data_IF_522417539275
#
_entry.id   IF_522417539275
#
_cell.length_a   1.000
_cell.length_b   1.000
_cell.length_c   1.000
_cell.angle_alpha   90.00
_cell.angle_beta   90.00
_cell.angle_gamma   90.00
#
_symmetry.space_group_name_H-M   'P 1'
#
loop_
_entity.id
_entity.type
_entity.pdbx_description
1 polymer ?
#
# COMPACT_ATOMS: atom_id res chain seq x y z
N UNK A 1 20.25 -24.18 -8.58
CA UNK A 1 19.54 -22.92 -7.90
C UNK A 1 18.31 -22.86 -8.19
N UNK A 2 17.30 -22.85 -7.03
CA UNK A 2 15.92 -22.10 -6.94
C UNK A 2 15.39 -21.50 -8.08
N UNK A 3 14.57 -21.59 -8.35
CA UNK A 3 14.12 -20.62 -9.11
C UNK A 3 13.86 -19.21 -8.65
N UNK A 4 14.34 -17.81 -9.18
CA UNK A 4 13.59 -16.70 -8.49
C UNK A 4 12.18 -16.40 -8.15
N UNK A 5 12.25 -15.89 -6.90
CA UNK A 5 10.72 -15.55 -6.05
C UNK A 5 10.35 -14.12 -7.42
N UNK A 6 9.52 -14.08 -8.39
CA UNK A 6 8.84 -13.12 -9.15
C UNK A 6 8.07 -12.41 -8.12
N UNK A 7 8.29 -11.14 -7.99
CA UNK A 7 7.88 -9.66 -7.77
C UNK A 7 7.25 -9.05 -8.95
N UNK A 8 6.05 -8.53 -8.81
CA UNK A 8 5.55 -7.32 -9.80
C UNK A 8 5.55 -5.99 -8.80
N UNK A 9 6.02 -5.14 -9.31
CA UNK A 9 6.18 -3.66 -8.59
C UNK A 9 4.87 -2.91 -9.31
N UNK A 10 3.89 -2.53 -8.82
CA UNK A 10 3.03 -1.81 -9.37
C UNK A 10 2.67 -0.11 -9.00
N UNK A 11 2.71 0.80 -9.82
CA UNK A 11 2.19 2.10 -8.45
C UNK A 11 1.06 2.50 -9.61
N UNK A 12 -0.06 2.71 -8.93
CA UNK A 12 -1.39 3.13 -9.63
C UNK A 12 -1.22 4.49 -9.41
N UNK A 13 -1.37 5.33 -10.72
CA UNK A 13 -1.49 6.63 -10.37
C UNK A 13 -2.76 7.10 -11.27
N UNK A 14 -3.13 8.23 -10.37
CA UNK A 14 -4.35 8.98 -11.19
C UNK A 14 -3.84 10.33 -12.48
N UNK A 15 -2.63 10.32 -12.40
CA UNK A 15 -1.95 11.03 -13.67
C UNK A 15 -1.82 12.62 -12.76
N UNK A 16 -2.55 12.88 -12.10
CA UNK A 16 -1.35 13.72 -10.96
C UNK A 16 -0.75 13.46 -10.35
N UNK A 17 0.30 13.42 -10.55
CA UNK A 17 1.83 13.34 -10.10
C UNK A 17 2.33 14.22 -9.63
N UNK A 18 2.34 13.83 -8.39
CA UNK A 18 2.82 15.13 -7.14
C UNK A 18 4.42 14.70 -7.33
N UNK A 19 5.05 15.48 -8.20
CA UNK A 19 6.66 14.89 -9.23
C UNK A 19 7.61 14.50 -7.68
N UNK A 20 7.56 15.17 -6.46
CA UNK A 20 8.17 14.58 -5.23
C UNK A 20 8.12 13.39 -4.72
N UNK A 21 6.77 12.85 -4.59
CA UNK A 21 6.30 11.73 -4.10
C UNK A 21 6.90 10.31 -5.75
N UNK A 22 6.96 11.30 -6.33
CA UNK A 22 7.24 10.09 -7.93
C UNK A 22 8.88 10.37 -7.65
N UNK A 23 9.46 11.02 -7.37
CA UNK A 23 10.87 11.21 -7.47
C UNK A 23 11.47 10.09 -6.60
N UNK A 24 11.11 9.97 -5.27
CA UNK A 24 11.17 9.50 -3.70
C UNK A 24 10.77 7.50 -4.28
N UNK A 25 9.94 7.27 -4.51
CA UNK A 25 9.38 6.26 -5.38
C UNK A 25 10.90 5.58 -6.30
N UNK A 26 10.66 6.54 -7.19
CA UNK A 26 11.80 5.76 -8.40
C UNK A 26 13.14 5.73 -7.91
N UNK A 27 13.46 6.62 -6.80
CA UNK A 27 14.79 6.58 -5.64
C UNK A 27 14.73 5.35 -5.36
N UNK A 28 13.35 4.77 -4.05
CA UNK A 28 13.08 3.50 -3.43
C UNK A 28 13.55 2.57 -4.60
N UNK A 29 12.48 2.41 -5.43
CA UNK A 29 12.87 1.35 -6.33
C UNK A 29 14.52 1.34 -6.75
N UNK A 30 15.03 2.23 -7.23
CA UNK A 30 16.71 2.19 -7.48
C UNK A 30 17.14 1.83 -6.67
N UNK A 31 16.93 2.15 -5.52
CA UNK A 31 17.88 1.73 -4.20
C UNK A 31 17.57 0.12 -4.11
N UNK A 32 16.94 -0.67 -4.44
CA UNK A 32 16.18 -1.77 -4.20
C UNK A 32 17.14 -2.32 -5.01
N UNK A 33 17.54 -1.58 -6.01
CA UNK A 33 18.41 -2.39 -7.26
C UNK A 33 19.56 -2.28 -7.12
N UNK A 34 20.41 -1.67 -5.96
CA UNK A 34 21.78 -1.55 -6.14
C UNK A 34 22.38 -0.69 -7.30
N UNK A 35 21.87 0.59 -7.56
CA UNK A 35 22.36 1.34 -8.51
C UNK A 35 22.89 2.26 -7.81
N UNK A 36 24.07 2.52 -7.55
CA UNK A 36 24.69 3.17 -6.79
C UNK A 36 25.51 4.68 -6.99
N UNK A 37 25.76 3.84 -8.95
CA UNK A 37 26.04 4.74 -9.56
C UNK A 37 25.42 5.03 -10.92
N UNK A 38 24.12 4.58 -10.65
CA UNK A 38 23.03 5.45 -10.96
C UNK A 38 21.81 6.77 -10.12
N UNK A 39 22.51 6.37 -9.06
CA UNK A 39 22.17 8.06 -7.96
C UNK A 39 21.89 8.89 -8.36
N UNK A 40 23.10 9.36 -8.99
CA UNK A 40 23.47 10.63 -9.25
C UNK A 40 23.18 10.93 -10.96
N UNK A 41 23.07 9.63 -11.74
CA UNK A 41 22.16 10.09 -13.00
C UNK A 41 20.69 9.93 -12.80
N UNK A 42 20.27 9.90 -11.42
CA UNK A 42 18.92 9.52 -11.63
C UNK A 42 18.30 11.12 -10.68
N UNK A 43 19.24 11.70 -9.86
CA UNK A 43 18.98 12.94 -9.67
C UNK A 43 19.30 14.00 -10.54
N UNK A 44 19.86 13.64 -11.69
CA UNK A 44 19.36 14.83 -12.71
C UNK A 44 18.66 14.44 -13.69
N UNK A 45 17.91 12.93 -13.68
CA UNK A 45 16.85 12.59 -14.46
C UNK A 45 15.48 13.49 -14.12
N UNK A 46 15.36 13.02 -12.55
CA UNK A 46 14.26 13.54 -11.15
C UNK A 46 14.55 14.86 -11.93
N UNK A 47 15.30 15.57 -11.66
CA UNK A 47 15.32 17.38 -12.45
C UNK A 47 14.93 17.47 -13.76
N UNK A 48 15.81 16.81 -14.42
CA UNK A 48 14.82 16.69 -15.62
C UNK A 48 13.20 16.75 -16.49
N UNK A 49 12.65 15.42 -14.96
CA UNK A 49 11.31 15.02 -15.20
C UNK A 49 10.54 16.38 -15.22
N UNK A 50 11.39 17.01 -13.73
CA UNK A 50 10.85 18.47 -13.13
C UNK A 50 10.56 19.42 -14.26
N UNK A 51 11.09 19.53 -14.68
CA UNK A 51 11.28 20.88 -16.20
C UNK A 51 10.45 20.44 -17.09
N UNK A 52 9.81 19.18 -17.49
CA UNK A 52 9.06 18.69 -18.46
C UNK A 52 7.55 18.87 -18.33
N UNK A 53 7.24 19.11 -19.08
CA UNK A 53 5.14 19.49 -18.85
C UNK A 53 5.24 17.27 -18.48
N UNK A 54 3.73 17.41 -17.60
CA UNK A 54 3.51 16.35 -17.17
C UNK A 54 3.53 15.10 -18.26
N UNK A 55 2.51 15.25 -19.16
CA UNK A 55 2.58 14.27 -20.03
C UNK A 55 4.23 13.57 -20.69
N UNK A 56 4.96 14.59 -20.83
CA UNK A 56 6.41 14.22 -21.33
C UNK A 56 7.05 13.94 -20.45
N UNK A 57 7.15 14.20 -19.33
CA UNK A 57 7.35 13.45 -18.04
C UNK A 57 7.57 12.20 -18.05
N UNK A 58 5.65 11.39 -17.56
CA UNK A 58 5.10 10.03 -18.11
C UNK A 58 5.63 9.25 -19.23
N UNK A 59 5.62 9.99 -20.65
CA UNK A 59 6.01 8.83 -21.58
C UNK A 59 7.88 8.94 -21.35
N UNK A 60 8.39 9.78 -20.89
CA UNK A 60 9.96 9.88 -20.44
C UNK A 60 9.94 8.64 -19.72
N UNK A 61 9.29 8.74 -18.13
CA UNK A 61 9.37 7.59 -17.39
C UNK A 61 9.04 6.14 -17.88
N UNK A 62 7.97 6.25 -18.58
CA UNK A 62 7.98 4.98 -18.94
C UNK A 62 8.95 3.72 -20.39
N UNK A 63 9.36 5.11 -20.62
CA UNK A 63 10.33 4.30 -21.36
C UNK A 63 11.87 3.87 -20.84
N UNK A 64 12.02 4.71 -19.54
CA UNK A 64 12.99 4.69 -18.58
C UNK A 64 12.45 3.08 -18.43
N UNK A 65 11.44 3.16 -17.34
CA UNK A 65 11.03 1.67 -16.61
C UNK A 65 10.55 0.27 -17.87
N UNK A 66 10.37 1.00 -19.13
CA UNK A 66 10.31 -0.47 -19.96
C UNK A 66 11.94 -0.87 -19.83
N UNK A 67 13.11 -0.11 -20.34
CA UNK A 67 14.11 -0.40 -20.46
C UNK A 67 14.94 -0.82 -18.82
N UNK A 68 14.34 -0.48 -17.89
CA UNK A 68 15.14 -0.53 -16.74
C UNK A 68 14.41 -1.50 -15.78
N UNK A 69 13.14 -1.91 -16.13
CA UNK A 69 11.99 -2.23 -14.90
C UNK A 69 12.31 -3.53 -14.13
N UNK A 70 13.05 -4.54 -15.24
CA UNK A 70 13.01 -5.49 -14.67
C UNK A 70 14.59 -5.99 -14.07
N UNK A 71 15.19 -6.41 -12.64
CA UNK A 71 15.84 -6.66 -11.72
C UNK A 71 16.04 -7.89 -11.18
N UNK A 72 17.36 -8.37 -11.14
CA UNK A 72 17.48 -9.21 -10.26
C UNK A 72 18.43 -8.74 -8.88
N UNK A 73 17.52 -9.37 -7.27
CA UNK A 73 18.39 -8.62 -6.79
C UNK A 73 18.35 -10.45 -5.46
N UNK A 74 19.07 -10.51 -4.64
CA UNK A 74 19.24 -11.26 -3.54
C UNK A 74 19.25 -10.41 -1.90
N UNK A 75 18.45 -10.77 -1.58
CA UNK A 75 17.41 -10.59 -0.07
C UNK A 75 18.13 -11.60 0.74
N UNK A 76 18.59 -11.47 1.95
CA UNK A 76 19.00 -12.62 2.54
C UNK A 76 19.82 -13.59 1.66
N UNK A 77 18.65 -15.13 1.92
CA UNK A 77 19.20 -15.91 1.23
C UNK A 77 18.81 -16.22 -0.32
N UNK A 78 17.47 -15.49 0.17
CA UNK A 78 16.48 -15.69 -1.01
C UNK A 78 16.94 -14.91 -2.99
N UNK A 79 16.96 -15.41 -3.80
CA UNK A 79 16.96 -14.33 -4.80
C UNK A 79 15.73 -13.83 -5.32
N UNK A 80 15.37 -12.59 -5.75
CA UNK A 80 13.98 -12.45 -5.88
C UNK A 80 14.54 -11.33 -7.41
N UNK A 81 13.37 -11.57 -8.45
CA UNK A 81 13.25 -10.87 -9.59
C UNK A 81 12.24 -10.47 -9.71
N UNK A 82 12.48 -8.71 -9.60
CA UNK A 82 11.11 -7.96 -9.95
C UNK A 82 11.04 -7.48 -11.04
N UNK A 83 9.95 -7.27 -11.22
CA UNK A 83 9.03 -6.84 -13.12
C UNK A 83 8.71 -5.41 -11.99
N UNK A 84 8.94 -4.06 -12.83
CA UNK A 84 8.48 -2.68 -12.59
C UNK A 84 7.25 -2.34 -13.67
N UNK A 85 6.02 -2.07 -13.03
CA UNK A 85 4.64 -1.35 -14.00
C UNK A 85 4.42 0.15 -13.34
N UNK A 86 4.67 1.01 -14.12
CA UNK A 86 3.48 2.65 -14.14
C UNK A 86 2.30 1.84 -14.70
N UNK A 87 0.98 2.25 -13.52
CA UNK A 87 -0.05 2.89 -14.19
C UNK A 87 -0.85 3.07 -14.06
N UNK A 88 -0.69 4.21 -15.16
CA UNK A 88 -1.26 5.67 -14.84
C UNK A 88 -2.83 5.95 -15.27
N UNK A 89 -3.31 7.44 -15.51
CA UNK A 89 -4.56 7.51 -15.86
C UNK A 89 -5.55 6.88 -15.89
N UNK A 90 -6.11 6.14 -15.15
CA UNK A 90 -7.40 5.36 -14.68
C UNK A 90 -7.81 5.47 -13.24
N UNK A 91 -8.91 5.63 -12.91
CA UNK A 91 -9.46 5.44 -11.12
C UNK A 91 -8.77 4.26 -10.69
N UNK A 92 -8.39 5.03 -9.37
CA UNK A 92 -7.92 3.71 -8.49
C UNK A 92 -8.21 2.07 -8.21
N UNK A 93 -9.31 1.67 -8.01
CA UNK A 93 -9.90 0.65 -8.41
C UNK A 93 -9.38 -0.40 -9.79
N UNK A 94 -9.25 0.61 -10.63
CA UNK A 94 -9.43 -0.05 -12.39
C UNK A 94 -7.84 -0.01 -12.07
N UNK A 95 -7.18 0.63 -11.71
CA UNK A 95 -5.65 0.72 -11.47
C UNK A 95 -5.29 -0.40 -11.23
N UNK A 96 -5.56 -0.94 -9.81
CA UNK A 96 -5.31 -1.97 -9.12
C UNK A 96 -5.84 -3.35 -9.26
N UNK A 97 -6.84 -3.60 -10.09
CA UNK A 97 -7.42 -4.41 -11.28
C UNK A 97 -6.19 -4.69 -12.32
N UNK A 98 -5.80 -3.51 -12.91
CA UNK A 98 -4.97 -4.14 -14.07
C UNK A 98 -3.83 -4.37 -13.77
N UNK A 99 -3.35 -3.96 -12.36
CA UNK A 99 -1.80 -4.60 -11.39
C UNK A 99 -1.70 -5.82 -11.37
N UNK A 100 -3.11 -6.23 -10.47
CA UNK A 100 -3.70 -7.97 -10.55
C UNK A 100 -3.48 -8.51 -11.73
N UNK A 101 -4.31 -8.55 -12.81
CA UNK A 101 -4.34 -8.76 -14.48
C UNK A 101 -2.66 -9.17 -14.63
N UNK A 102 -1.85 -8.16 -15.06
CA UNK A 102 -0.58 -8.61 -15.02
C UNK A 102 0.31 -9.55 -14.14
N UNK A 103 -0.14 -9.47 -12.25
CA UNK A 103 0.64 -10.15 -12.05
C UNK A 103 -0.02 -12.11 -11.85
N UNK A 104 -1.24 -11.87 -12.15
CA UNK A 104 -1.44 -13.03 -12.66
C UNK A 104 -0.81 -13.83 -14.21
N UNK A 105 -1.41 -12.59 -15.13
CA UNK A 105 -0.66 -13.05 -16.11
C UNK A 105 0.91 -13.60 -16.73
N UNK A 106 1.30 -12.72 -15.56
CA UNK A 106 2.96 -13.07 -15.68
C UNK A 106 3.11 -14.09 -14.33
N UNK A 107 2.41 -14.60 -13.89
CA UNK A 107 3.20 -15.82 -12.90
C UNK A 107 3.57 -15.14 -11.65
N UNK A 108 3.44 -14.40 -11.18
CA UNK A 108 4.14 -13.44 -10.44
C UNK A 108 3.98 -14.07 -8.95
N UNK A 109 4.92 -14.32 -7.94
CA UNK A 109 4.58 -14.80 -6.69
C UNK A 109 4.19 -14.05 -5.29
N UNK A 110 4.30 -12.21 -6.59
CA UNK A 110 4.08 -11.02 -5.10
C UNK A 110 3.57 -9.80 -6.29
N UNK A 111 2.68 -9.65 -5.41
CA UNK A 111 2.14 -8.07 -6.17
C UNK A 111 2.68 -7.22 -5.15
N UNK A 112 3.08 -6.10 -5.02
CA UNK A 112 3.51 -5.26 -4.20
C UNK A 112 3.33 -3.82 -4.78
N UNK A 113 2.13 -3.09 -4.24
CA UNK A 113 1.63 -1.81 -4.89
C UNK A 113 1.99 -0.50 -3.96
N UNK A 114 2.47 0.38 -4.08
CA UNK A 114 2.51 1.45 -3.95
C UNK A 114 1.68 2.80 -4.56
N UNK A 115 0.89 3.61 -3.72
CA UNK A 115 -0.03 4.58 -4.49
C UNK A 115 1.50 5.48 -4.65
N UNK A 116 1.21 6.62 -5.58
CA UNK A 116 1.88 7.87 -5.54
C UNK A 116 2.18 9.07 -5.12
N UNK A 117 1.21 8.95 -4.11
CA UNK A 117 1.34 9.99 -2.68
C UNK A 117 1.59 9.23 -1.71
N UNK A 118 2.64 8.59 -1.64
CA UNK A 118 3.18 7.53 -0.33
C UNK A 118 4.44 7.51 -0.28
N UNK A 119 5.45 8.07 0.93
CA UNK A 119 6.74 8.46 0.89
C UNK A 119 7.23 7.04 1.99
N UNK A 120 7.76 6.45 1.21
CA UNK A 120 8.07 4.85 1.78
C UNK A 120 10.31 5.10 1.96
N UNK A 121 10.24 3.92 2.87
CA UNK A 121 11.37 3.93 3.23
C UNK A 121 12.20 3.30 2.36
N UNK A 122 13.31 3.12 2.03
CA UNK A 122 14.13 2.53 0.78
C UNK A 122 14.34 0.97 0.99
N UNK A 123 14.00 0.78 2.48
CA UNK A 123 13.79 -1.02 3.03
C UNK A 123 12.77 -1.66 2.91
N UNK A 124 10.99 -1.10 2.43
CA UNK A 124 10.30 -1.22 2.81
C UNK A 124 9.81 -2.52 2.64
N UNK A 125 10.18 -2.86 1.26
CA UNK A 125 9.83 -3.97 0.69
C UNK A 125 10.84 -5.35 1.69
N UNK A 126 11.60 -5.03 1.94
CA UNK A 126 12.42 -6.01 2.68
C UNK A 126 11.84 -6.12 4.39
N UNK A 127 11.81 -5.14 4.82
CA UNK A 127 10.93 -5.19 5.82
C UNK A 127 9.35 -6.21 5.77
N UNK A 128 8.47 -5.19 4.89
CA UNK A 128 6.95 -6.15 4.70
C UNK A 128 7.09 -7.37 4.32
N UNK A 129 8.53 -7.53 3.59
CA UNK A 129 8.51 -9.42 3.27
C UNK A 129 8.86 -10.26 4.01
N UNK A 130 9.57 -9.69 5.20
CA UNK A 130 10.22 -10.27 6.26
C UNK A 130 9.04 -10.34 7.44
N UNK A 131 8.39 -9.26 7.65
CA UNK A 131 7.02 -9.34 8.46
C UNK A 131 6.09 -10.02 7.67
N UNK A 132 5.99 -10.43 6.63
CA UNK A 132 4.95 -11.43 6.11
C UNK A 132 5.22 -12.89 6.34
N UNK A 133 6.74 -13.30 6.73
CA UNK A 133 6.90 -14.25 6.36
C UNK A 133 7.38 -15.21 8.24
N UNK A 134 7.38 -14.11 8.78
CA UNK A 134 7.10 -14.22 10.45
C UNK A 134 5.77 -13.67 10.68
N UNK A 135 4.61 -13.00 9.81
CA UNK A 135 3.27 -13.56 10.36
C UNK A 135 2.48 -14.66 9.70
N UNK A 136 2.68 -14.79 8.90
CA UNK A 136 1.99 -15.84 7.48
C UNK A 136 1.43 -15.46 6.68
N UNK A 137 1.52 -13.91 7.13
CA UNK A 137 0.48 -12.92 5.99
C UNK A 137 0.35 -13.55 5.15
N UNK A 138 -0.82 -13.36 3.78
CA UNK A 138 -0.72 -12.98 2.61
C UNK A 138 -0.89 -11.71 1.97
N UNK A 139 -1.38 -10.75 2.95
CA UNK A 139 -1.84 -9.82 2.57
C UNK A 139 -1.23 -8.35 3.82
N UNK A 140 -0.37 -7.70 3.55
CA UNK A 140 0.74 -7.05 4.64
C UNK A 140 0.77 -5.36 3.98
N UNK A 141 0.52 -4.25 5.15
CA UNK A 141 0.18 -3.17 4.79
C UNK A 141 1.46 -2.55 5.88
N UNK A 142 2.13 -1.75 5.45
CA UNK A 142 2.73 -0.75 6.49
C UNK A 142 1.65 0.18 6.96
N UNK A 143 2.40 0.55 8.17
CA UNK A 143 1.24 1.80 9.07
C UNK A 143 1.74 3.05 8.09
N UNK A 144 0.01 3.38 7.77
CA UNK A 144 0.32 5.14 7.08
C UNK A 144 -1.59 5.57 7.77
N UNK A 145 -1.59 7.09 7.51
CA UNK A 145 -2.54 7.73 7.42
C UNK A 145 -3.95 7.91 6.79
N UNK A 146 -5.14 8.23 7.16
CA UNK A 146 -5.52 9.16 5.85
C UNK A 146 -5.06 10.80 5.84
N UNK A 147 -4.73 11.38 4.68
CA UNK A 147 -4.61 12.60 4.50
C UNK A 147 -5.21 13.97 5.24
N UNK A 148 -6.72 13.40 5.47
CA UNK A 148 -7.88 14.30 6.14
C UNK A 148 -7.58 14.43 7.69
N UNK A 149 -8.22 15.31 8.62
CA UNK A 149 -8.16 15.24 9.50
C UNK A 149 -9.57 14.38 9.92
N UNK A 150 -9.50 13.65 11.16
CA UNK A 150 -8.74 13.69 12.28
C UNK A 150 -7.27 12.31 11.93
N UNK A 151 -6.71 12.33 10.77
CA UNK A 151 -5.68 11.57 10.71
C UNK A 151 -5.50 10.09 11.22
N UNK A 152 -7.00 9.11 10.71
CA UNK A 152 -6.92 8.07 11.20
C UNK A 152 -6.02 6.84 10.38
N UNK A 153 -5.64 5.78 11.22
CA UNK A 153 -4.62 4.76 10.38
C UNK A 153 -5.55 4.01 9.51
N UNK A 154 -4.97 3.58 8.57
CA UNK A 154 -5.86 2.81 7.60
C UNK A 154 -5.52 1.27 8.24
N UNK A 155 -5.94 0.99 9.40
CA UNK A 155 -6.10 0.00 10.09
C UNK A 155 -7.46 -0.38 10.54
N UNK A 156 -8.17 -1.39 10.08
CA UNK A 156 -9.62 -1.58 10.14
C UNK A 156 -10.03 -3.05 10.92
N UNK A 157 -10.85 -3.02 11.47
CA UNK A 157 -11.77 -4.37 11.70
C UNK A 157 -12.89 -4.23 11.29
N UNK A 158 -13.51 -4.81 9.92
CA UNK A 158 -14.56 -5.00 9.55
C UNK A 158 -15.60 -5.76 9.97
N UNK A 159 -16.94 -5.47 10.23
CA UNK A 159 -18.25 -6.46 11.18
C UNK A 159 -18.60 -6.63 10.06
N UNK A 160 -19.31 -7.84 9.57
CA UNK A 160 -20.25 -8.32 8.83
C UNK A 160 -21.25 -7.18 8.43
N UNK A 161 -21.23 -6.07 7.26
CA UNK A 161 -21.99 -5.36 7.43
C UNK A 161 -23.73 -5.94 7.31
N UNK A 162 -24.31 -5.56 8.02
CA UNK A 162 -25.81 -5.72 8.14
C UNK A 162 -26.47 -4.74 8.24
N UNK A 163 -27.19 -4.30 7.01
CA UNK A 163 -28.31 -2.92 6.92
C UNK A 163 -29.56 -2.72 7.59
N UNK A 164 -30.12 -3.88 8.32
CA UNK A 164 -30.65 -3.72 9.39
C UNK A 164 -32.61 -3.84 8.55
N UNK A 165 -32.55 -4.08 7.50
CA UNK A 165 -33.41 -4.09 6.29
C UNK A 165 -33.65 -4.99 5.06
N UNK A 166 -32.70 -4.89 4.30
CA UNK A 166 -32.79 -5.59 3.31
C UNK A 166 -31.44 -7.08 2.58
N UNK A 167 -30.66 -7.19 4.11
CA UNK A 167 -29.22 -8.04 3.73
C UNK A 167 -28.35 -7.39 2.75
N UNK A 168 -28.35 -6.06 2.43
CA UNK A 168 -26.87 -5.73 1.42
C UNK A 168 -26.14 -5.69 2.17
N UNK A 169 -25.02 -5.94 1.02
CA UNK A 169 -23.91 -5.93 1.76
C UNK A 169 -22.96 -4.48 1.93
N UNK A 170 -23.76 -3.81 3.46
CA UNK A 170 -23.34 -3.18 4.09
C UNK A 170 -22.35 -3.53 4.78
N UNK A 171 -21.12 -2.83 4.49
CA UNK A 171 -19.94 -3.08 5.10
C UNK A 171 -19.62 -1.62 6.19
N UNK A 172 -19.49 -1.94 7.34
CA UNK A 172 -19.12 -1.27 8.82
C UNK A 172 -17.79 -1.62 8.94
N UNK A 173 -17.52 -0.37 8.34
CA UNK A 173 -15.25 -0.83 8.98
C UNK A 173 -15.51 -0.09 10.15
N UNK A 174 -14.69 -0.66 10.63
CA UNK A 174 -14.29 0.39 12.08
C UNK A 174 -12.79 0.54 12.23
N UNK A 175 -12.50 1.90 12.17
CA UNK A 175 -11.13 2.43 12.03
C UNK A 175 -10.76 1.70 13.77
N UNK A 176 -9.00 1.11 13.75
CA UNK A 176 -8.41 0.85 14.90
C UNK A 176 -7.78 2.24 15.48
N UNK A 177 -8.27 2.83 16.20
CA UNK A 177 -7.30 4.29 16.58
C UNK A 177 -6.77 3.98 17.73
N UNK A 178 -6.96 3.06 18.37
CA UNK A 178 -6.02 2.65 19.28
C UNK A 178 -5.24 1.10 19.08
N UNK A 179 -3.87 1.34 17.96
CA UNK A 179 -3.70 -0.24 17.64
C UNK A 179 -2.63 -0.26 18.13
N UNK A 180 -1.74 -1.34 18.49
CA UNK A 180 -1.26 -2.11 19.00
C UNK A 180 0.67 -1.29 18.45
N UNK A 181 0.95 -0.76 18.95
CA UNK A 181 2.82 0.18 18.23
C UNK A 181 3.74 -1.17 18.71
N UNK A 182 4.71 -1.25 17.27
CA UNK A 182 5.63 -2.04 17.03
C UNK A 182 5.50 -3.55 17.10
N UNK A 183 4.49 -3.54 16.41
CA UNK A 183 3.97 -5.05 16.63
C UNK A 183 3.12 -5.31 15.40
N UNK A 184 3.32 -6.56 14.31
CA UNK A 184 2.84 -7.11 13.66
C UNK A 184 0.89 -7.79 14.41
N UNK A 185 0.24 -6.94 13.57
CA UNK A 185 -1.13 -6.78 13.47
C UNK A 185 -2.18 -7.36 12.90
N UNK A 186 -2.49 -8.30 13.22
CA UNK A 186 -3.82 -9.69 12.39
C UNK A 186 -4.89 -8.60 12.43
N UNK A 187 -5.09 -8.25 11.13
CA UNK A 187 -6.58 -7.11 11.04
C UNK A 187 -7.59 -7.59 10.13
N UNK A 188 -8.78 -7.42 9.64
CA UNK A 188 -9.80 -7.70 8.81
C UNK A 188 -9.65 -6.94 7.59
N UNK A 189 -9.39 -5.74 7.77
CA UNK A 189 -8.57 -4.95 6.40
C UNK A 189 -7.37 -3.43 6.42
N UNK A 190 -6.63 -3.58 5.44
CA UNK A 190 -5.94 -2.54 5.83
C UNK A 190 -5.92 -1.31 4.18
N UNK A 191 -5.87 -0.39 4.41
CA UNK A 191 -5.46 0.84 3.20
C UNK A 191 -4.27 0.32 2.64
N UNK A 192 -4.41 0.88 1.20
CA UNK A 192 -3.45 -0.22 0.31
C UNK A 192 -2.57 1.12 -0.38
N UNK A 193 -2.24 2.35 0.50
CA UNK A 193 -1.55 3.23 -0.26
C UNK A 193 -0.13 2.38 -0.19
N UNK A 194 0.13 1.55 0.66
CA UNK A 194 1.27 0.49 0.06
C UNK A 194 0.82 -0.80 0.79
N UNK A 195 1.27 -1.70 -0.28
CA UNK A 195 0.87 -3.09 0.11
C UNK A 195 1.93 -4.14 -0.65
N UNK A 196 2.35 -5.44 -0.08
CA UNK A 196 2.45 -6.34 -0.22
C UNK A 196 1.40 -7.62 -0.61
N UNK A 197 1.73 -8.29 -1.10
CA UNK A 197 0.14 -9.07 -1.33
C UNK A 197 1.06 -10.61 -1.94
N UNK A 198 0.76 -12.09 -1.76
CA UNK A 198 0.86 -13.10 -2.15
C UNK A 198 -0.22 -12.99 -3.67
N UNK A 199 -0.09 -13.54 -4.60
CA UNK A 199 -0.71 -13.51 -5.98
C UNK A 199 -1.99 -14.89 -5.84
N UNK A 200 -1.67 -16.15 -4.96
CA UNK A 200 -2.57 -16.97 -5.32
C UNK A 200 -3.99 -16.50 -5.12
N UNK A 201 -4.28 -15.48 -4.24
CA UNK A 201 -5.68 -15.17 -3.74
C UNK A 201 -6.53 -14.56 -5.26
N UNK A 202 -5.80 -14.04 -5.99
CA UNK A 202 -6.15 -14.19 -7.59
C UNK A 202 -6.93 -14.93 -8.07
N UNK A 203 -6.18 -16.18 -8.02
CA UNK A 203 -7.22 -17.58 -8.66
C UNK A 203 -8.04 -18.03 -8.26
N UNK A 204 -8.28 -17.85 -6.48
CA UNK A 204 -9.43 -18.07 -6.07
C UNK A 204 -10.70 -17.20 -6.03
N UNK A 205 -10.79 -15.66 -6.57
CA UNK A 205 -11.05 -14.83 -6.45
C UNK A 205 -11.53 -14.42 -7.84
N UNK A 206 -13.15 -14.32 -7.87
CA UNK A 206 -13.78 -14.55 -9.31
C UNK A 206 -13.50 -12.74 -9.74
N UNK A 207 -12.85 -12.35 -10.92
CA UNK A 207 -12.79 -10.33 -11.32
C UNK A 207 -14.28 -10.14 -11.43
N UNK A 208 -14.50 -9.28 -11.21
CA UNK A 208 -13.69 -8.25 -11.03
C UNK A 208 -12.59 -8.12 -9.25
N UNK A 209 -11.86 -8.30 -9.00
CA UNK A 209 -11.19 -8.06 -7.57
C UNK A 209 -11.15 -6.99 -6.74
N UNK A 210 -10.89 -5.49 -7.40
CA UNK A 210 -10.57 -4.75 -6.96
C UNK A 210 -11.94 -3.46 -7.59
N UNK A 211 -12.92 -3.46 -6.60
CA UNK A 211 -14.17 -2.88 -6.46
C UNK A 211 -14.46 -1.96 -5.06
N UNK A 212 -15.11 -0.86 -5.56
CA UNK A 212 -15.87 0.09 -4.40
C UNK A 212 -17.16 -0.23 -4.35
N UNK A 213 -17.60 -0.24 -2.98
CA UNK A 213 -19.37 -0.36 -2.90
C UNK A 213 -19.78 0.64 -1.84
N UNK A 214 -20.87 1.28 -1.96
CA UNK A 214 -21.29 2.25 -1.09
C UNK A 214 -20.43 2.13 0.18
N UNK A 215 -19.98 2.74 0.88
CA UNK A 215 -19.61 3.16 1.88
C UNK A 215 -17.80 2.81 2.20
N UNK A 216 -17.81 1.83 1.25
CA UNK A 216 -15.83 0.96 0.98
C UNK A 216 -15.66 1.34 0.12
N UNK A 217 -13.93 1.88 0.54
CA UNK A 217 -13.26 1.42 -0.40
C UNK A 217 -12.71 -0.26 -0.95
N UNK A 218 -12.17 0.15 -2.69
CA UNK A 218 -11.91 -1.14 -3.08
C UNK A 218 -10.82 -1.88 -1.99
N UNK A 219 -10.37 -1.40 -1.76
CA UNK A 219 -9.05 -1.95 -0.72
C UNK A 219 -9.65 -2.79 0.43
N UNK A 220 -10.31 -2.35 1.09
CA UNK A 220 -10.83 -2.99 1.96
C UNK A 220 -11.90 -3.88 1.98
N UNK A 221 -12.72 -4.16 0.37
CA UNK A 221 -13.47 -4.70 -0.01
C UNK A 221 -12.88 -6.04 -0.35
N UNK A 222 -11.38 -5.53 -1.35
CA UNK A 222 -10.92 -6.89 -1.54
C UNK A 222 -9.78 -7.26 -0.07
N UNK A 223 -9.37 -7.12 0.68
CA UNK A 223 -9.21 -7.67 1.88
C UNK A 223 -10.43 -8.71 2.16
N UNK A 224 -11.78 -8.37 2.64
CA UNK A 224 -13.25 -8.66 3.03
C UNK A 224 -13.06 -10.33 1.86
N UNK A 225 -13.44 -10.23 0.55
CA UNK A 225 -13.29 -10.98 -0.49
C UNK A 225 -12.06 -12.01 0.12
N UNK A 226 -10.65 -11.49 0.01
CA UNK A 226 -9.24 -12.31 0.53
C UNK A 226 -9.84 -12.90 1.44
N UNK A 227 -10.07 -12.90 2.84
CA UNK A 227 -10.41 -13.47 4.12
C UNK A 227 -11.19 -14.77 3.51
N UNK A 228 -12.49 -14.60 2.96
CA UNK A 228 -13.00 -15.54 2.57
C UNK A 228 -12.42 -16.75 2.04
N UNK A 229 -11.48 -16.46 1.32
CA UNK A 229 -10.57 -17.65 0.60
C UNK A 229 -9.45 -18.10 1.29
N UNK A 230 -9.47 -17.86 3.04
CA UNK A 230 -8.56 -18.02 3.44
C UNK A 230 -7.21 -16.97 3.57
N UNK A 231 -7.10 -15.68 2.97
CA UNK A 231 -6.09 -15.13 3.00
C UNK A 231 -6.37 -14.40 4.38
N UNK A 232 -4.55 -14.20 5.24
CA UNK A 232 -4.69 -13.48 6.66
C UNK A 232 -4.21 -12.24 6.39
N UNK A 233 -4.73 -10.79 6.80
CA UNK A 233 -5.07 -9.73 6.31
C UNK A 233 -3.67 -8.73 8.01
N UNK A 234 -2.32 -8.37 7.55
CA UNK A 234 -1.86 -7.95 8.57
C UNK A 234 -1.15 -6.24 8.21
N UNK A 235 -0.83 -5.90 9.57
CA UNK A 235 -0.53 -4.56 9.33
C UNK A 235 0.68 -4.42 9.90
N UNK A 236 1.87 -3.63 9.48
CA UNK A 236 3.15 -3.85 10.52
C UNK A 236 2.99 -2.79 10.87
N UNK A 237 2.89 -2.82 12.20
CA UNK A 237 3.21 -1.38 13.25
C UNK A 237 4.51 -1.17 13.45
N UNK A 238 5.58 -1.78 13.21
CA UNK A 238 7.10 -1.67 13.65
C UNK A 238 7.35 -0.37 12.80
N UNK A 239 6.93 0.02 11.75
CA UNK A 239 7.23 1.41 11.41
C UNK A 239 6.09 2.29 10.25
N UNK A 240 6.48 3.01 10.29
CA UNK A 240 5.12 4.14 9.43
C UNK A 240 5.42 4.57 8.35
N UNK A 241 4.93 4.95 7.19
CA UNK A 241 4.87 5.60 5.91
C UNK A 241 4.18 6.84 5.96
N UNK A 242 5.00 7.92 5.13
CA UNK A 242 4.12 8.72 4.99
C UNK A 242 3.74 8.80 4.33
N UNK A 243 2.19 9.96 4.09
CA UNK A 243 1.31 10.38 3.31
C UNK A 243 1.41 11.59 3.03
N UNK A 244 1.38 12.04 1.54
CA UNK A 244 1.28 13.51 0.99
C UNK A 244 0.14 13.99 1.07
N UNK A 245 -0.21 15.04 2.42
CA UNK A 245 -1.48 15.63 2.24
C UNK A 245 -0.99 17.20 2.19
N UNK A 246 -2.06 17.81 1.57
CA UNK A 246 -1.59 19.33 0.88
C UNK A 246 -1.55 20.08 2.38
N UNK A 247 -0.78 20.82 2.91
CA UNK A 247 0.72 21.02 2.16
C UNK A 247 1.56 19.80 3.26
N UNK A 248 1.19 18.85 3.70
CA UNK A 248 2.01 18.35 4.89
C UNK A 248 2.61 16.73 4.26
N UNK A 249 3.63 16.41 4.90
CA UNK A 249 3.27 14.60 4.88
C UNK A 249 2.87 14.00 6.17
N UNK A 250 1.79 13.00 6.11
CA UNK A 250 1.20 12.81 7.22
C UNK A 250 1.45 11.23 7.75
N UNK A 251 2.60 12.01 8.59
CA UNK A 251 3.63 10.38 9.76
C UNK A 251 3.10 10.17 10.87
N UNK A 252 3.06 9.26 11.17
CA UNK A 252 2.64 9.25 12.67
C UNK A 252 2.97 9.93 13.84
N UNK A 253 4.67 10.39 13.97
CA UNK A 253 4.90 12.06 14.56
C UNK A 253 4.10 12.96 14.02
N UNK A 254 3.37 13.19 13.02
CA UNK A 254 2.54 14.26 12.62
C UNK A 254 1.20 14.17 13.10
N UNK A 255 0.85 12.98 13.40
CA UNK A 255 -0.25 12.61 13.90
C UNK A 255 -0.75 12.85 15.43
N UNK A 256 0.30 12.26 16.15
CA UNK A 256 0.68 12.66 17.36
C UNK A 256 1.32 13.70 18.29
N UNK A 257 1.67 14.52 17.03
CA UNK A 257 2.02 15.89 17.48
C UNK A 257 0.33 16.93 16.92
N UNK A 258 -0.08 16.47 16.11
CA UNK A 258 -1.50 16.95 16.18
C UNK A 258 -2.48 16.92 16.92
N UNK A 259 -2.55 15.12 17.58
CA UNK A 259 -3.78 14.65 18.56
C UNK A 259 -3.25 15.97 19.97
N UNK A 260 -2.27 16.16 20.25
CA UNK A 260 -1.37 16.75 21.36
C UNK A 260 -2.16 18.20 21.23
N UNK A 261 -2.01 18.94 20.15
CA UNK A 261 -2.39 20.32 19.68
C UNK A 261 -4.21 20.27 19.74
N UNK A 262 -4.76 19.34 19.18
CA UNK A 262 -6.06 19.32 19.24
C UNK A 262 -6.74 18.58 20.71
N UNK A 263 -7.44 20.00 21.53
CA UNK A 263 -8.17 19.92 22.40
C UNK A 263 -8.96 18.32 22.13
N UNK A 264 -9.03 17.48 23.37
CA UNK A 264 -9.14 16.51 23.61
C UNK A 264 -11.02 16.41 23.64
N UNK A 265 -11.55 17.35 23.60
CA UNK A 265 -12.97 17.63 22.97
C UNK A 265 -13.82 17.01 22.21
N UNK A 266 -12.40 17.18 20.42
CA UNK A 266 -13.31 16.87 18.96
C UNK A 266 -13.11 14.96 19.40
N UNK A 267 -12.30 14.35 20.28
CA UNK A 267 -12.80 12.87 20.63
C UNK A 267 -14.52 12.27 21.18
N UNK A 268 -15.12 13.86 21.77
CA UNK A 268 -16.65 13.24 22.05
C UNK A 268 -17.43 14.53 20.98
N UNK A 269 -17.02 14.62 20.04
CA UNK A 269 -17.80 15.38 18.58
C UNK A 269 -17.77 13.81 17.81
N UNK A 270 -16.77 12.52 17.97
CA UNK A 270 -16.79 11.67 17.02
C UNK A 270 -17.07 10.47 17.84
N UNK A 271 -18.31 9.99 18.52
CA UNK A 271 -18.54 8.72 19.91
C UNK A 271 -18.20 7.86 18.43
N UNK A 272 -18.78 7.30 17.09
CA UNK A 272 -18.28 6.43 16.73
C UNK A 272 -17.20 6.18 16.68
N UNK A 273 -15.80 6.92 17.22
CA UNK A 273 -14.86 6.48 16.70
C UNK A 273 -13.89 5.65 18.17
N UNK A 274 -14.89 5.37 19.61
CA UNK A 274 -14.92 4.56 20.49
C UNK A 274 -15.15 3.63 20.57
N UNK A 275 -15.87 2.72 19.59
CA UNK A 275 -15.94 1.73 19.22
C UNK A 275 -14.91 1.00 18.84
N UNK A 276 -13.91 -0.11 19.67
CA UNK A 276 -13.22 -0.54 18.69
C UNK A 276 -13.00 -2.26 18.64
N UNK A 277 -12.85 -2.97 17.73
CA UNK A 277 -13.06 -4.47 17.45
C UNK A 277 -11.06 -5.13 17.76
N UNK A 278 -11.81 -5.96 18.53
CA UNK A 278 -10.70 -6.89 19.19
C UNK A 278 -9.52 -7.06 17.85
N UNK A 279 -8.13 -6.52 18.15
CA UNK A 279 -7.11 -7.30 17.32
C UNK A 279 -6.37 -8.29 17.60
N UNK A 280 -6.02 -9.31 16.52
CA UNK A 280 -5.40 -10.64 17.10
C UNK A 280 -3.94 -9.75 16.87
N UNK A 281 -3.29 -10.06 18.37
CA UNK A 281 -1.52 -9.47 17.94
C UNK A 281 -0.89 -10.62 17.90
N UNK A 282 0.51 -11.26 17.47
CA UNK A 282 1.12 -11.81 17.00
C UNK A 282 2.44 -11.47 17.97
N UNK A 283 2.01 -12.57 18.64
CA UNK A 283 3.57 -12.97 20.19
C UNK A 283 3.18 -11.93 21.22
N UNK A 284 3.55 -12.15 22.61
CA UNK A 284 4.21 -11.88 23.87
C UNK A 284 4.85 -12.43 23.55
#
# INVERSE_FOLDING_TARGET
>A
MSEPIKVLIAIPNMGYTQVEAYGNRLMNFMQMGNFQTEKQTFARFADVLHELAPEKAEAVLNAYIEKHGRYVKKIGEELFQFYFVNIGRIFTPAAREEAAKKAVEHKMDYLYMIDDDMICPDDMFQRLYKSMQQSGADIICPLAFTRNPPFKPVLYASIEGWDGVNKSDYFINNVVMNYPKNKLVESDACGFGAVLMKTWMFEKLQAPWFMSSEGTGEDILFCYKAKKVGARVFMDTTFNIGHLGHPQIITEEFVENFKKQVDVDSAKRYPEFTKYAALTILGD
#
